data_IF_403086293069
#
_entry.id   IF_403086293069
#
_cell.length_a   1.000
_cell.length_b   1.000
_cell.length_c   1.000
_cell.angle_alpha   90.00
_cell.angle_beta   90.00
_cell.angle_gamma   90.00
#
_symmetry.space_group_name_H-M   'P 1'
#
loop_
_entity.id
_entity.type
_entity.pdbx_description
1 polymer ?
#
# COMPACT_ATOMS: atom_id res chain seq x y z
N UNK A 1 -13.79 -10.37 -2.51
CA UNK A 1 -13.74 -11.28 -1.31
C UNK A 1 -12.65 -11.11 -0.78
N UNK A 2 -12.18 -10.69 0.61
CA UNK A 2 -11.39 -10.69 1.07
C UNK A 2 -10.36 -12.08 1.45
N UNK A 3 -9.28 -12.18 1.46
CA UNK A 3 -8.37 -13.51 1.57
C UNK A 3 -8.22 -13.70 3.15
N UNK A 4 -8.50 -14.86 4.08
CA UNK A 4 -8.26 -15.13 5.28
C UNK A 4 -6.98 -14.56 6.30
N UNK A 5 -6.05 -13.35 5.30
CA UNK A 5 -4.73 -13.15 5.62
C UNK A 5 -5.22 -11.39 5.23
N UNK A 6 -6.05 -10.70 5.05
CA UNK A 6 -6.48 -9.58 4.68
C UNK A 6 -6.24 -9.01 3.40
N UNK A 7 -5.58 -10.02 2.51
CA UNK A 7 -5.09 -9.55 1.47
C UNK A 7 -6.15 -9.77 -0.03
N UNK A 8 -6.13 -8.53 -0.71
CA UNK A 8 -6.76 -8.32 -2.21
C UNK A 8 -5.35 -8.77 -3.44
N UNK A 9 -6.26 -9.06 -4.28
CA UNK A 9 -5.54 -9.33 -5.58
C UNK A 9 -5.90 -8.41 -6.46
N UNK A 10 -4.86 -7.72 -6.66
CA UNK A 10 -4.66 -6.02 -8.00
C UNK A 10 -4.68 -6.83 -9.35
N UNK A 11 -5.71 -6.65 -10.21
CA UNK A 11 -4.83 -6.37 -11.62
C UNK A 11 -5.02 -4.80 -12.19
N UNK A 12 -4.24 -4.91 -13.57
CA UNK A 12 -3.89 -3.63 -13.58
C UNK A 12 -2.71 -3.65 -14.91
N UNK A 13 -3.78 -2.63 -16.05
CA UNK A 13 -2.57 -2.83 -17.29
C UNK A 13 -2.09 -1.89 -17.19
N UNK A 14 -0.30 -1.97 -17.18
CA UNK A 14 0.35 -1.43 -17.31
C UNK A 14 1.48 -1.41 -18.14
N UNK A 15 1.61 0.39 -18.32
CA UNK A 15 2.62 0.06 -19.47
C UNK A 15 3.90 -0.64 -19.87
N UNK A 16 4.29 -1.34 -20.75
CA UNK A 16 5.97 -1.88 -20.71
C UNK A 16 6.54 -1.41 -20.22
N UNK A 17 7.18 0.38 -20.47
CA UNK A 17 8.39 0.75 -20.21
C UNK A 17 8.26 0.91 -18.30
N UNK A 18 7.10 1.31 -17.90
CA UNK A 18 6.77 0.97 -16.58
C UNK A 18 7.43 0.05 -15.95
N UNK A 19 7.06 -1.22 -16.29
CA UNK A 19 7.45 -2.51 -15.70
C UNK A 19 8.76 -2.93 -15.80
N UNK A 20 9.36 -2.54 -16.89
CA UNK A 20 10.88 -2.45 -17.25
C UNK A 20 11.16 -1.64 -16.13
N UNK A 21 11.13 -0.84 -15.63
CA UNK A 21 11.57 0.28 -14.88
C UNK A 21 11.51 -0.27 -13.07
N UNK A 22 10.10 -0.74 -13.08
CA UNK A 22 10.30 -1.58 -12.12
C UNK A 22 10.82 -2.85 -12.09
N UNK A 23 11.09 -3.70 -12.65
CA UNK A 23 11.67 -5.23 -13.11
C UNK A 23 13.05 -4.53 -12.75
N UNK A 24 13.14 -3.55 -13.51
CA UNK A 24 15.33 -3.16 -13.00
C UNK A 24 15.69 -3.18 -11.34
N UNK A 25 14.32 -2.43 -10.73
CA UNK A 25 14.55 -1.95 -9.86
C UNK A 25 14.58 -3.20 -8.61
N UNK A 26 13.41 -4.20 -9.25
CA UNK A 26 13.25 -5.57 -8.08
C UNK A 26 14.78 -6.34 -8.17
N UNK A 27 15.18 -6.33 -9.60
CA UNK A 27 16.82 -6.74 -9.23
C UNK A 27 17.67 -6.49 -8.57
N UNK A 28 17.65 -5.38 -8.46
CA UNK A 28 18.76 -4.12 -7.84
C UNK A 28 18.71 -5.02 -6.28
N UNK A 29 17.43 -4.17 -6.33
CA UNK A 29 17.24 -4.81 -4.59
C UNK A 29 17.02 -6.22 -4.25
N UNK A 30 16.79 -7.13 -5.15
CA UNK A 30 17.02 -8.85 -4.79
C UNK A 30 15.29 -8.67 -4.43
N UNK A 31 14.91 -7.79 -4.51
CA UNK A 31 12.98 -8.25 -4.41
C UNK A 31 12.57 -9.03 -5.62
N UNK A 32 10.66 -9.10 -5.23
CA UNK A 32 10.02 -9.60 -5.98
C UNK A 32 9.63 -8.75 -7.05
N UNK A 33 8.88 -8.76 -7.79
CA UNK A 33 8.30 -7.64 -8.68
C UNK A 33 6.86 -7.31 -7.79
N UNK A 34 6.18 -8.23 -7.34
CA UNK A 34 5.10 -7.98 -6.32
C UNK A 34 5.50 -7.05 -5.25
N UNK A 35 6.81 -7.48 -4.09
CA UNK A 35 7.29 -6.65 -3.34
C UNK A 35 7.47 -5.18 -3.65
N UNK A 36 8.35 -4.98 -4.45
CA UNK A 36 8.78 -3.38 -5.45
C UNK A 36 7.19 -2.90 -5.65
N UNK A 37 6.51 -3.37 -6.23
CA UNK A 37 4.89 -2.73 -6.51
C UNK A 37 4.15 -2.11 -5.07
N UNK A 38 4.47 -2.61 -4.33
CA UNK A 38 3.68 -3.16 -2.77
C UNK A 38 4.47 -1.64 -2.04
N UNK A 39 5.93 -2.10 -2.42
CA UNK A 39 6.51 -0.81 -0.95
C UNK A 39 6.42 0.54 -2.33
N UNK A 40 6.72 0.48 -3.49
CA UNK A 40 5.91 1.77 -4.12
C UNK A 40 4.84 2.62 -4.01
N UNK A 41 4.13 2.07 -4.02
CA UNK A 41 2.18 1.93 -3.80
C UNK A 41 1.90 2.79 -1.86
N UNK A 42 2.61 2.16 -1.05
CA UNK A 42 3.31 2.59 0.42
C UNK A 42 3.84 3.60 0.67
N UNK A 43 4.77 3.69 -0.06
CA UNK A 43 5.94 4.91 -0.50
C UNK A 43 4.96 6.28 -0.74
N UNK A 44 4.00 6.06 -1.71
CA UNK A 44 3.38 6.92 -2.33
C UNK A 44 2.76 7.06 -1.73
N UNK A 45 1.68 6.89 -1.36
CA UNK A 45 0.39 6.37 -0.57
C UNK A 45 0.70 7.46 0.93
N UNK A 46 1.75 7.19 0.99
CA UNK A 46 2.29 8.01 2.41
C UNK A 46 2.65 9.43 2.35
N UNK A 47 3.08 9.58 1.16
CA UNK A 47 4.02 10.91 0.74
C UNK A 47 2.53 11.79 0.16
N UNK A 48 1.22 11.16 -0.16
CA UNK A 48 0.16 11.52 -0.55
C UNK A 48 -0.88 11.66 0.64
N UNK A 49 -0.76 11.43 1.94
CA UNK A 49 -1.93 11.61 2.46
C UNK A 49 -1.16 12.86 3.52
N UNK A 50 0.01 12.83 3.71
CA UNK A 50 1.12 13.53 4.30
C UNK A 50 1.10 14.85 3.71
N UNK A 51 0.52 15.27 2.09
CA UNK A 51 0.51 16.47 1.08
C UNK A 51 -1.02 16.66 1.80
N UNK A 52 -1.97 15.97 1.53
CA UNK A 52 -3.38 15.97 1.97
C UNK A 52 -3.69 16.17 3.24
N UNK A 53 -2.97 16.15 4.34
CA UNK A 53 -3.01 16.50 5.51
C UNK A 53 -3.62 15.36 6.27
N UNK A 54 -4.00 14.47 5.55
CA UNK A 54 -4.65 13.23 5.79
C UNK A 54 -4.10 12.64 7.11
N UNK A 55 -4.76 13.36 8.15
CA UNK A 55 -4.28 12.66 9.64
C UNK A 55 -5.25 11.34 9.54
N UNK A 56 -4.82 10.18 10.11
CA UNK A 56 -6.41 9.19 10.12
C UNK A 56 -6.96 9.65 11.30
N UNK A 57 -7.98 10.17 10.62
CA UNK A 57 -9.48 10.32 11.14
C UNK A 57 -10.35 9.34 10.78
N UNK A 58 -9.85 8.15 11.82
CA UNK A 58 -10.91 7.13 11.87
C UNK A 58 -10.74 6.06 12.76
N UNK A 59 -9.39 6.13 13.36
CA UNK A 59 -9.34 5.29 14.42
C UNK A 59 -10.64 5.61 15.87
N UNK A 60 -11.91 5.31 15.99
CA UNK A 60 -12.66 5.50 16.52
C UNK A 60 -11.84 4.96 17.85
N UNK A 61 -11.59 5.95 18.90
CA UNK A 61 -10.72 4.96 20.47
C UNK A 61 -11.89 4.50 20.64
N UNK A 62 -11.54 3.33 20.71
CA UNK A 62 -12.61 2.50 21.68
C UNK A 62 -12.85 3.11 23.30
N UNK A 63 -13.51 4.31 23.30
CA UNK A 63 -13.47 4.88 24.75
C UNK A 63 -14.05 3.56 25.57
N UNK A 64 -13.68 3.04 26.43
CA UNK A 64 -13.90 2.42 27.66
C UNK A 64 -15.89 2.67 27.78
N UNK A 65 -16.30 1.55 27.41
CA UNK A 65 -17.42 1.57 28.00
C UNK A 65 -17.40 1.16 29.19
N UNK A 66 -17.32 2.60 30.22
CA UNK A 66 -18.48 2.62 31.21
C UNK A 66 -19.04 3.55 31.13
N UNK A 67 -20.67 2.81 31.41
CA UNK A 67 -21.37 3.55 32.29
C UNK A 67 -22.76 2.59 32.99
N UNK A 68 -23.25 2.19 33.55
CA UNK A 68 -23.81 2.01 34.93
C UNK A 68 -24.23 0.76 34.85
#
# INVERSE_FOLDING_TARGET
>A
MASKDGKITLSAAVPIELKERVQRIARLRRWTLSQTIVIFLEEYLDALEEKLGIEEEGVIPTNKIQKE
#
